data_IF_636596878768
#
_entry.id   IF_636596878768
#
_cell.length_a   1.000
_cell.length_b   1.000
_cell.length_c   1.000
_cell.angle_alpha   90.00
_cell.angle_beta   90.00
_cell.angle_gamma   90.00
#
_symmetry.space_group_name_H-M   'P 1'
#
loop_
_entity.id
_entity.type
_entity.pdbx_description
1 polymer ?
#
# COMPACT_ATOMS: atom_id res chain seq x y z
N UNK A 1 -18.79 -7.46 -12.07
CA UNK A 1 -18.11 -6.42 -11.94
C UNK A 1 -16.74 -6.42 -11.41
N UNK A 2 -16.13 -5.23 -12.18
CA UNK A 2 -14.42 -5.14 -11.98
C UNK A 2 -14.41 -5.09 -10.33
N UNK A 3 -13.49 -5.76 -9.56
CA UNK A 3 -13.21 -5.51 -8.37
C UNK A 3 -12.49 -3.75 -8.60
N UNK A 4 -12.82 -2.78 -7.74
CA UNK A 4 -12.72 -1.37 -7.89
C UNK A 4 -11.44 -1.23 -6.84
N UNK A 5 -10.07 -0.83 -7.44
CA UNK A 5 -9.08 -0.34 -6.67
C UNK A 5 -8.99 1.46 -6.36
N UNK A 6 -8.81 2.17 -5.61
CA UNK A 6 -8.23 3.26 -5.29
C UNK A 6 -6.91 2.55 -4.39
N UNK A 7 -5.83 3.82 -5.45
CA UNK A 7 -4.57 4.02 -5.35
C UNK A 7 -4.31 5.09 -4.30
N UNK A 8 -3.71 5.31 -3.35
CA UNK A 8 -2.49 6.53 -2.81
C UNK A 8 -1.06 6.50 -2.33
N UNK A 9 -0.32 7.16 -3.24
CA UNK A 9 0.80 7.82 -3.07
C UNK A 9 1.09 9.01 -2.53
N UNK A 10 3.03 9.40 -2.63
CA UNK A 10 2.75 10.43 -1.61
C UNK A 10 4.33 10.73 -2.39
N UNK A 11 4.92 10.13 -3.73
CA UNK A 11 5.97 10.08 -4.37
C UNK A 11 6.34 9.41 -5.64
N UNK A 12 7.01 9.07 -6.02
CA UNK A 12 7.54 8.58 -7.31
C UNK A 12 6.25 7.12 -7.46
N UNK A 13 5.69 6.63 -7.01
CA UNK A 13 4.98 5.57 -7.50
C UNK A 13 5.20 4.27 -8.22
N UNK A 14 6.04 3.57 -7.77
CA UNK A 14 6.44 2.44 -8.26
C UNK A 14 5.91 1.32 -7.84
N UNK A 15 5.15 1.16 -7.02
CA UNK A 15 4.07 0.29 -6.59
C UNK A 15 2.81 0.26 -7.27
N UNK A 16 2.52 1.93 -7.48
CA UNK A 16 1.33 1.82 -8.42
C UNK A 16 1.50 1.65 -9.75
N UNK A 17 3.21 1.86 -10.55
CA UNK A 17 3.32 1.00 -11.46
C UNK A 17 3.51 -0.30 -11.94
N UNK A 18 3.47 -0.80 -10.67
CA UNK A 18 3.77 -2.38 -11.03
C UNK A 18 1.97 -2.63 -10.88
N UNK A 19 1.42 -2.14 -10.08
CA UNK A 19 -0.12 -1.98 -10.35
C UNK A 19 -1.22 -1.94 -11.94
N UNK A 20 -0.64 -0.91 -12.60
CA UNK A 20 -1.14 -0.34 -13.50
C UNK A 20 -0.71 -1.41 -14.68
N UNK A 21 0.61 -2.09 -14.79
CA UNK A 21 1.16 -2.98 -15.20
C UNK A 21 0.49 -4.38 -15.30
N UNK A 22 0.45 -4.63 -14.13
CA UNK A 22 -0.98 -6.00 -13.94
C UNK A 22 -2.02 -5.59 -14.08
N UNK A 23 -2.82 -4.46 -14.14
CA UNK A 23 -4.51 -4.29 -15.16
C UNK A 23 -4.04 -4.51 -16.07
N UNK A 24 -2.98 -4.34 -17.09
CA UNK A 24 -2.89 -4.69 -18.21
C UNK A 24 -2.75 -6.11 -18.91
N UNK A 25 -2.57 -6.81 -17.97
CA UNK A 25 -2.10 -8.06 -18.12
C UNK A 25 -3.51 -9.17 -18.50
N UNK A 26 -3.95 -9.42 -19.19
CA UNK A 26 -5.13 -10.83 -19.30
C UNK A 26 -5.15 -11.61 -17.61
N UNK A 27 -6.55 -11.21 -17.21
CA UNK A 27 -6.43 -12.44 -16.11
C UNK A 27 -6.55 -11.47 -14.25
N UNK A 28 -5.67 -10.30 -14.57
CA UNK A 28 -6.06 -9.29 -13.49
C UNK A 28 -7.28 -9.23 -12.94
N UNK A 29 -7.82 -9.85 -11.68
CA UNK A 29 -8.70 -9.13 -11.04
C UNK A 29 -9.25 -8.01 -10.71
N UNK A 30 -8.60 -7.03 -10.44
CA UNK A 30 -8.93 -5.92 -10.05
C UNK A 30 -8.57 -4.56 -11.36
N UNK A 31 -9.69 -3.50 -10.93
CA UNK A 31 -9.36 -2.29 -12.05
C UNK A 31 -9.54 -1.01 -10.34
N UNK A 32 -8.44 -0.10 -11.08
CA UNK A 32 -7.53 0.95 -11.02
C UNK A 32 -8.57 2.22 -11.05
N UNK A 33 -9.47 2.39 -10.57
CA UNK A 33 -10.48 3.14 -10.43
C UNK A 33 -10.29 4.52 -10.60
N UNK A 34 -9.17 5.36 -9.72
CA UNK A 34 -8.80 6.57 -9.25
C UNK A 34 -7.15 6.40 -8.76
N UNK A 35 -6.85 7.51 -8.63
CA UNK A 35 -5.48 7.57 -8.06
C UNK A 35 -5.19 8.68 -6.86
N UNK A 36 -5.25 8.74 -5.88
CA UNK A 36 -4.86 10.22 -5.01
C UNK A 36 -3.43 9.83 -4.20
N UNK A 37 -3.40 11.60 -3.97
CA UNK A 37 -2.17 12.29 -3.57
C UNK A 37 -2.40 13.17 -1.95
N UNK A 38 -1.90 13.05 -1.58
CA UNK A 38 -1.37 13.98 -0.32
C UNK A 38 -0.17 15.49 -0.91
N UNK A 39 -0.34 15.27 -2.07
CA UNK A 39 0.38 15.90 -2.44
C UNK A 39 0.60 16.27 -4.54
N UNK A 40 1.04 17.78 -4.74
CA UNK A 40 0.72 17.47 -6.10
C UNK A 40 1.65 17.60 -7.19
N UNK A 41 2.13 17.42 -8.14
CA UNK A 41 2.91 17.41 -9.12
C UNK A 41 3.84 16.23 -8.74
N UNK A 42 3.42 15.12 -8.55
CA UNK A 42 4.41 14.04 -8.41
C UNK A 42 4.22 12.51 -9.21
N UNK A 43 5.32 12.23 -9.64
CA UNK A 43 5.80 11.42 -10.83
C UNK A 43 4.60 10.37 -10.49
N UNK A 44 4.13 10.08 -9.30
CA UNK A 44 2.64 8.93 -9.09
C UNK A 44 1.59 9.51 -9.98
N UNK A 45 1.12 10.59 -9.86
CA UNK A 45 0.17 11.02 -10.60
C UNK A 45 0.02 10.96 -12.16
N UNK A 46 1.83 11.56 -12.52
CA UNK A 46 2.00 11.48 -14.07
C UNK A 46 1.80 10.09 -14.36
N UNK A 47 2.30 9.03 -13.80
CA UNK A 47 1.77 7.67 -14.35
C UNK A 47 0.33 7.05 -14.47
N UNK A 48 0.07 7.67 -13.41
CA UNK A 48 -1.75 7.21 -13.65
C UNK A 48 -2.89 7.96 -14.63
N UNK A 49 -1.71 9.46 -15.00
CA UNK A 49 -2.58 10.45 -16.12
C UNK A 49 -2.15 9.28 -17.49
N UNK A 50 -0.84 9.11 -17.51
CA UNK A 50 -0.63 8.48 -19.20
C UNK A 50 -0.77 6.99 -19.06
N UNK A 51 -1.80 6.14 -17.69
CA UNK A 51 -2.28 5.32 -17.97
C UNK A 51 -3.83 5.95 -18.26
N UNK A 52 -3.78 7.04 -18.44
CA UNK A 52 -5.50 7.58 -17.99
C UNK A 52 -6.33 7.14 -17.25
N UNK A 53 -5.92 6.84 -16.07
CA UNK A 53 -6.76 6.50 -14.73
C UNK A 53 -7.05 7.97 -13.74
N UNK A 54 -8.33 8.07 -13.36
CA UNK A 54 -8.28 9.68 -12.86
C UNK A 54 -7.62 9.65 -11.66
N UNK A 55 -7.07 11.29 -11.56
CA UNK A 55 -6.61 11.24 -10.45
C UNK A 55 -7.29 12.61 -9.79
N UNK A 56 -6.71 12.69 -7.87
CA UNK A 56 -7.01 13.82 -7.85
C UNK A 56 -6.11 14.23 -6.54
N UNK A 57 -5.78 15.55 -5.82
CA UNK A 57 -4.53 15.63 -4.84
C UNK A 57 -5.50 16.07 -3.73
N UNK A 58 -5.28 15.71 -3.07
CA UNK A 58 -5.56 16.63 -1.33
C UNK A 58 -4.65 16.86 0.07
N UNK A 59 -3.46 17.82 -0.89
CA UNK A 59 -2.67 18.11 0.16
C UNK A 59 -2.99 18.50 1.70
N UNK A 60 -2.58 17.79 2.58
CA UNK A 60 -2.40 18.13 4.06
C UNK A 60 -1.43 19.79 4.60
N UNK A 61 -1.94 20.94 4.53
CA UNK A 61 -1.29 21.98 4.76
C UNK A 61 -0.65 21.99 6.35
N UNK A 62 0.03 22.79 6.38
CA UNK A 62 1.05 22.80 7.82
C UNK A 62 -0.09 23.64 8.83
N UNK A 63 -0.13 23.16 9.97
CA UNK A 63 -1.57 23.23 10.97
C UNK A 63 -3.18 23.26 10.01
N UNK A 64 -3.40 22.43 9.33
CA UNK A 64 -4.74 22.47 9.09
C UNK A 64 -5.04 21.55 10.35
N UNK A 65 -6.52 21.17 10.35
CA UNK A 65 -7.07 20.71 10.76
C UNK A 65 -7.17 19.34 10.27
N UNK A 66 -6.43 18.36 10.84
CA UNK A 66 -5.80 16.94 10.67
C UNK A 66 -7.46 15.87 10.50
N UNK A 67 -8.12 16.05 11.48
CA UNK A 67 -9.92 15.35 11.25
C UNK A 67 -10.75 16.29 10.19
N UNK A 68 -10.58 17.53 10.25
CA UNK A 68 -10.90 17.94 8.77
C UNK A 68 -10.69 16.90 7.38
N UNK A 69 -9.17 17.08 7.33
CA UNK A 69 -8.97 16.55 6.10
C UNK A 69 -8.56 15.21 6.04
N UNK A 70 -8.98 14.61 6.90
CA UNK A 70 -8.84 13.19 7.20
C UNK A 70 -10.97 12.81 6.60
N UNK A 71 -11.32 13.54 7.09
CA UNK A 71 -12.89 13.43 6.65
C UNK A 71 -13.12 13.70 5.09
N UNK A 72 -12.52 14.71 4.77
CA UNK A 72 -12.35 15.11 3.06
C UNK A 72 -11.63 14.02 2.50
N UNK A 73 -10.90 13.78 2.35
CA UNK A 73 -9.96 12.15 1.85
C UNK A 73 -11.15 11.39 2.23
N UNK A 74 -11.67 11.26 2.80
CA UNK A 74 -12.27 10.03 3.15
C UNK A 74 -13.92 10.06 2.10
N UNK A 75 -14.36 11.14 1.89
CA UNK A 75 -15.66 11.75 0.84
C UNK A 75 -14.62 11.63 -0.45
N UNK A 76 -13.87 12.46 -0.94
CA UNK A 76 -13.28 12.28 -2.38
C UNK A 76 -12.80 10.66 -2.69
N UNK A 77 -12.05 9.51 -1.53
CA UNK A 77 -12.18 8.58 -2.06
C UNK A 77 -13.69 7.28 -1.86
N UNK A 78 -14.25 7.86 -1.78
CA UNK A 78 -15.75 7.21 -1.22
C UNK A 78 -16.38 7.60 -2.93
N UNK A 79 -16.09 8.72 -3.42
CA UNK A 79 -16.80 9.26 -4.91
C UNK A 79 -16.64 8.20 -5.81
N UNK A 80 -15.39 7.36 -6.04
CA UNK A 80 -14.68 6.43 -6.41
C UNK A 80 -15.42 4.83 -6.32
N UNK A 81 -16.13 4.74 -4.65
CA UNK A 81 -17.10 3.24 -4.90
C UNK A 81 -15.94 2.40 -4.49
N UNK A 82 -15.35 2.23 -3.72
CA UNK A 82 -13.72 1.24 -4.29
C UNK A 82 -13.64 -0.03 -3.07
N UNK A 83 -13.90 -1.11 -3.65
CA UNK A 83 -13.64 -2.28 -2.98
C UNK A 83 -12.75 -2.82 -1.97
N UNK A 84 -11.47 -1.74 -2.48
CA UNK A 84 -10.01 -2.07 -1.47
C UNK A 84 -9.56 -0.57 -1.77
N UNK A 85 -8.80 -0.42 -1.11
CA UNK A 85 -7.43 0.82 -1.11
C UNK A 85 -6.34 0.44 -0.77
N UNK A 86 -5.32 0.91 -1.89
CA UNK A 86 -3.97 0.57 -1.79
C UNK A 86 -3.25 1.70 -1.02
N UNK A 87 -2.60 2.06 0.05
CA UNK A 87 -1.72 2.71 0.40
C UNK A 87 -0.14 2.67 -0.39
N UNK A 88 0.34 2.83 -1.59
CA UNK A 88 1.13 2.56 -2.20
C UNK A 88 2.14 3.52 -2.14
N UNK A 89 3.12 3.80 -1.00
CA UNK A 89 3.88 4.71 -0.40
C UNK A 89 3.31 5.71 -0.09
N UNK A 90 2.36 5.71 0.47
CA UNK A 90 1.76 7.15 1.03
C UNK A 90 2.20 7.29 2.77
N UNK A 91 2.67 8.48 2.76
CA UNK A 91 3.29 9.11 4.04
C UNK A 91 2.27 10.06 4.46
N UNK A 92 1.43 9.40 4.66
CA UNK A 92 -0.01 10.30 5.92
C UNK A 92 -0.16 8.92 6.35
N UNK A 93 -0.87 8.65 7.74
CA UNK A 93 -1.69 8.02 8.25
C UNK A 93 -2.55 8.52 8.32
N UNK A 94 -3.61 7.79 7.89
CA UNK A 94 -5.16 7.56 7.94
C UNK A 94 -6.10 7.51 9.15
N UNK A 95 -6.90 8.47 9.22
CA UNK A 95 -7.41 8.88 10.46
C UNK A 95 -9.02 8.22 10.76
N UNK A 96 -9.45 8.46 11.85
CA UNK A 96 -10.60 7.69 12.24
C UNK A 96 -12.01 7.51 11.37
N UNK A 97 -12.04 8.54 10.81
CA UNK A 97 -13.18 8.99 9.80
C UNK A 97 -12.91 8.00 8.72
N UNK A 98 -11.58 7.84 8.36
CA UNK A 98 -11.10 7.06 7.33
C UNK A 98 -11.60 5.45 7.19
N UNK A 99 -10.91 5.04 8.57
CA UNK A 99 -10.92 3.57 9.23
C UNK A 99 -12.52 3.72 9.03
N UNK A 100 -13.44 4.30 10.05
CA UNK A 100 -14.78 3.68 10.04
C UNK A 100 -15.42 3.48 9.09
N UNK A 101 -15.16 4.15 7.89
CA UNK A 101 -15.61 4.42 6.31
C UNK A 101 -14.97 3.34 5.49
N UNK A 102 -13.68 2.64 5.60
CA UNK A 102 -13.07 1.66 5.13
C UNK A 102 -12.38 0.05 5.62
N UNK A 103 -12.86 0.56 6.98
CA UNK A 103 -12.06 -0.88 7.72
C UNK A 103 -12.17 -2.12 7.55
N UNK A 104 -11.13 -2.88 7.48
CA UNK A 104 -10.66 -4.50 6.98
C UNK A 104 -10.52 -4.09 5.12
N UNK A 105 -10.64 -3.33 4.28
CA UNK A 105 -10.36 -2.92 2.88
C UNK A 105 -9.44 -1.86 2.75
N UNK A 106 -8.45 -1.91 3.47
CA UNK A 106 -7.14 -0.69 3.28
C UNK A 106 -6.19 -1.54 3.23
N UNK A 107 -5.22 -1.68 2.73
CA UNK A 107 -3.89 -2.22 2.28
C UNK A 107 -3.06 -1.75 2.66
N UNK A 108 -1.79 -1.76 3.04
CA UNK A 108 -0.33 -1.34 3.09
C UNK A 108 0.68 -1.82 2.68
N UNK A 109 1.56 -1.86 2.33
CA UNK A 109 3.15 -2.78 2.14
C UNK A 109 4.27 -1.64 3.34
N UNK A 110 5.16 -2.71 3.34
CA UNK A 110 6.01 -2.24 4.67
C UNK A 110 7.59 -2.93 4.16
N UNK A 111 8.32 -2.41 3.79
CA UNK A 111 9.87 -3.20 3.82
C UNK A 111 10.99 -3.21 4.54
N UNK A 112 9.84 -4.45 5.27
CA UNK A 112 10.40 -5.62 6.52
C UNK A 112 9.38 -6.33 6.60
N UNK A 113 9.79 -7.72 7.33
CA UNK A 113 9.15 -8.94 7.75
C UNK A 113 8.24 -8.39 8.96
N UNK A 114 7.54 -8.41 8.97
CA UNK A 114 6.49 -7.60 10.18
C UNK A 114 6.31 -8.93 10.44
N UNK A 115 6.12 -8.62 12.57
CA UNK A 115 6.15 -7.08 13.00
C UNK A 115 7.70 -7.03 13.83
N UNK A 116 8.46 -7.50 13.14
CA UNK A 116 9.95 -6.69 13.24
C UNK A 116 10.07 -5.60 12.12
N UNK A 117 10.97 -4.78 13.00
CA UNK A 117 11.07 -3.58 12.12
C UNK A 117 10.23 -2.85 11.48
N UNK A 118 9.06 -2.26 12.37
CA UNK A 118 7.87 -0.92 11.77
C UNK A 118 8.44 0.49 11.56
N UNK A 119 7.92 0.81 10.90
CA UNK A 119 7.79 2.15 11.07
C UNK A 119 8.42 2.72 9.66
N UNK A 120 9.66 3.97 9.47
CA UNK A 120 9.86 4.53 8.16
C UNK A 120 11.27 4.24 7.63
N UNK A 121 11.86 3.30 8.28
CA UNK A 121 13.41 2.98 8.19
C UNK A 121 13.40 1.39 7.84
N UNK A 122 12.55 0.29 7.60
CA UNK A 122 12.93 -0.92 7.86
C UNK A 122 14.13 -1.78 7.00
N UNK A 123 14.32 -1.42 6.07
CA UNK A 123 15.21 -2.08 5.47
C UNK A 123 17.00 -1.48 6.03
N UNK A 124 16.72 -0.04 6.73
CA UNK A 124 18.31 0.48 7.32
C UNK A 124 17.85 -0.71 9.06
N UNK A 125 17.14 -0.46 9.25
CA UNK A 125 17.28 -0.98 10.72
C UNK A 125 17.09 -2.58 10.83
N UNK A 126 16.73 -3.12 9.44
CA UNK A 126 16.98 -4.53 9.83
C UNK A 126 18.58 -4.47 9.13
N UNK A 127 19.46 -4.04 8.94
CA UNK A 127 20.50 -4.10 8.29
C UNK A 127 21.35 -3.62 9.59
N UNK A 128 20.95 -2.88 10.04
CA UNK A 128 21.79 -2.35 11.61
C UNK A 128 21.56 -3.12 12.42
N UNK A 129 20.56 -3.96 12.47
CA UNK A 129 20.20 -5.07 13.35
C UNK A 129 20.83 -6.23 13.25
N UNK A 130 21.13 -6.34 12.12
CA UNK A 130 22.52 -7.24 11.41
C UNK A 130 21.71 -8.73 11.26
N UNK A 131 20.17 -9.01 10.65
CA UNK A 131 19.29 -9.98 10.31
C UNK A 131 19.84 -10.56 9.44
N UNK A 132 19.95 -11.69 8.84
CA UNK A 132 20.51 -12.74 7.56
C UNK A 132 19.15 -13.01 6.59
N UNK A 133 18.29 -12.41 7.45
CA UNK A 133 16.89 -12.25 6.07
C UNK A 133 15.73 -10.94 6.96
N UNK A 134 15.31 -10.28 5.77
CA UNK A 134 14.02 -9.64 5.96
C UNK A 134 13.21 -9.76 4.73
N UNK A 135 12.48 -8.92 4.56
CA UNK A 135 11.80 -8.94 3.06
C UNK A 135 10.60 -7.59 3.08
N UNK A 136 9.44 -8.09 2.88
CA UNK A 136 8.24 -7.04 2.49
C UNK A 136 6.92 -7.84 3.51
N UNK A 137 6.00 -6.65 3.74
CA UNK A 137 4.46 -7.62 4.45
C UNK A 137 3.76 -6.27 3.85
N UNK A 138 2.54 -7.58 3.35
CA UNK A 138 1.61 -6.46 3.08
C UNK A 138 -0.02 -7.23 3.83
N UNK A 139 -0.33 -5.95 4.63
CA UNK A 139 -1.08 -6.22 5.50
C UNK A 139 -2.06 -5.43 5.55
N UNK A 140 -3.09 -5.34 6.34
CA UNK A 140 -4.30 -4.84 6.64
C UNK A 140 -4.04 -3.33 7.63
N UNK A 141 -4.63 -2.28 6.96
CA UNK A 141 -4.66 -1.54 8.16
C UNK A 141 -5.39 -1.28 9.13
N UNK A 142 -4.74 -0.91 10.21
CA UNK A 142 -5.72 -0.52 11.75
C UNK A 142 -5.34 0.49 12.20
N UNK A 143 -5.73 1.34 13.37
CA UNK A 143 -5.26 2.22 13.85
C UNK A 143 -3.68 2.55 14.50
N UNK A 144 -3.35 1.50 14.32
CA UNK A 144 -1.87 1.30 14.80
C UNK A 144 -1.13 1.87 13.82
N UNK A 145 0.58 1.58 14.07
CA UNK A 145 1.52 1.97 12.69
C UNK A 145 2.13 0.51 12.78
N UNK A 146 1.67 0.01 11.17
CA UNK A 146 1.87 -0.87 10.87
C UNK A 146 1.71 -2.26 11.62
N UNK A 147 0.37 -2.40 11.99
CA UNK A 147 0.37 -2.93 13.69
C UNK A 147 -0.42 -4.46 13.07
N UNK A 148 -1.59 -3.85 11.63
CA UNK A 148 -2.72 -4.53 11.04
C UNK A 148 -2.28 -6.07 10.72
N UNK A 149 -3.45 -6.71 10.44
CA UNK A 149 -3.09 -8.14 10.14
C UNK A 149 -2.74 -8.32 8.68
N UNK A 150 -1.34 -9.73 8.85
CA UNK A 150 -0.69 -9.56 8.01
C UNK A 150 -1.91 -10.76 6.48
N UNK A 151 -1.45 -10.04 5.93
CA UNK A 151 -2.46 -10.65 4.32
C UNK A 151 -0.96 -11.63 3.40
N UNK A 152 -0.17 -11.63 3.88
CA UNK A 152 1.43 -12.27 2.77
C UNK A 152 2.32 -11.53 3.04
N UNK A 153 3.71 -12.29 3.03
CA UNK A 153 5.04 -11.80 3.44
C UNK A 153 6.09 -12.39 2.37
N UNK A 154 6.91 -11.82 2.28
CA UNK A 154 7.83 -12.22 0.76
C UNK A 154 9.48 -11.79 1.79
N UNK A 155 10.19 -13.02 1.90
CA UNK A 155 11.35 -12.82 2.24
C UNK A 155 12.49 -12.47 1.21
N UNK A 156 13.34 -11.84 1.59
CA UNK A 156 14.61 -11.00 1.34
C UNK A 156 15.92 -11.25 1.66
N UNK A 157 16.76 -11.85 1.45
CA UNK A 157 18.28 -12.32 2.04
C UNK A 157 18.95 -10.93 2.78
N UNK A 158 19.37 -11.12 3.70
CA UNK A 158 20.42 -9.70 3.35
C UNK A 158 21.94 -10.19 3.30
N UNK A 159 23.04 -9.48 2.33
CA UNK A 159 24.23 -9.82 2.03
C UNK A 159 25.27 -9.37 2.85
N UNK A 160 26.11 -10.08 3.27
CA UNK A 160 27.42 -9.04 4.19
C UNK A 160 27.89 -7.67 3.88
N UNK A 161 27.48 -7.30 2.46
CA UNK A 161 27.95 -6.51 1.80
C UNK A 161 27.28 -5.29 1.25
N UNK A 162 25.92 -5.41 1.90
CA UNK A 162 25.01 -4.57 1.70
C UNK A 162 24.84 -3.15 1.89
N UNK A 163 25.04 -1.96 1.16
CA UNK A 163 24.22 -1.06 1.65
C UNK A 163 22.86 -0.70 2.00
N UNK A 164 22.40 0.60 2.89
CA UNK A 164 21.13 0.20 2.85
C UNK A 164 20.13 0.56 1.27
N UNK A 165 21.14 1.26 0.77
CA UNK A 165 20.35 1.65 -0.51
C UNK A 165 19.96 0.08 -1.28
N UNK A 166 20.89 -0.97 -1.65
CA UNK A 166 21.51 -2.07 -1.84
C UNK A 166 20.15 -3.10 -1.70
N UNK A 167 20.53 -3.24 -0.60
CA UNK A 167 18.95 -3.83 0.11
C UNK A 167 17.47 -3.37 0.24
N UNK A 168 17.36 -2.15 0.20
CA UNK A 168 16.30 -1.50 -0.08
C UNK A 168 15.94 -1.84 -1.58
N UNK A 169 16.88 -1.56 -2.84
CA UNK A 169 16.61 -1.78 -3.81
C UNK A 169 15.79 -3.17 -4.20
N UNK A 170 16.84 -4.25 -3.49
CA UNK A 170 16.01 -5.78 -3.85
C UNK A 170 14.66 -6.14 -2.75
N UNK A 171 14.69 -5.06 -1.75
CA UNK A 171 13.43 -5.28 -1.30
C UNK A 171 11.78 -5.03 -1.89
N UNK A 172 12.45 -3.59 -2.99
CA UNK A 172 11.22 -3.05 -3.69
C UNK A 172 11.18 -4.06 -4.98
N UNK A 173 12.00 -4.80 -5.01
CA UNK A 173 11.47 -5.85 -6.62
C UNK A 173 10.48 -6.57 -5.81
N UNK A 174 11.11 -7.51 -4.34
CA UNK A 174 10.39 -8.39 -3.95
C UNK A 174 8.71 -7.87 -3.51
N UNK A 175 8.59 -6.63 -3.39
CA UNK A 175 7.78 -5.71 -2.60
C UNK A 175 6.09 -5.42 -3.83
N UNK A 176 7.01 -5.20 -5.19
CA UNK A 176 6.10 -4.85 -5.94
C UNK A 176 5.19 -6.17 -6.14
N UNK A 177 6.07 -7.28 -6.65
CA UNK A 177 5.36 -8.96 -6.90
C UNK A 177 4.56 -9.64 -6.28
N UNK A 178 4.65 -8.78 -4.79
CA UNK A 178 3.91 -9.37 -3.37
C UNK A 178 2.61 -8.80 -3.53
N UNK A 179 2.60 -7.03 -3.55
CA UNK A 179 1.59 -6.17 -3.99
C UNK A 179 0.72 -6.67 -4.82
N UNK A 180 1.19 -7.07 -5.65
CA UNK A 180 0.20 -7.53 -7.10
C UNK A 180 -0.35 -8.62 -7.36
N UNK A 181 0.49 -10.00 -6.42
CA UNK A 181 -0.42 -10.81 -6.11
C UNK A 181 -1.22 -10.69 -4.93
N UNK A 182 -0.77 -10.24 -4.01
CA UNK A 182 -2.46 -9.70 -2.97
C UNK A 182 -3.54 -9.02 -3.71
N UNK A 183 -3.50 -7.70 -3.82
CA UNK A 183 -4.50 -7.16 -5.30
C UNK A 183 -5.32 -8.10 -5.68
N UNK A 184 -4.33 -9.21 -6.62
CA UNK A 184 -5.45 -10.07 -7.34
C UNK A 184 -5.73 -10.70 -6.70
N UNK A 185 -5.70 -11.71 -5.78
CA UNK A 185 -6.06 -12.32 -4.54
C UNK A 185 -6.98 -12.11 -3.90
N UNK A 186 -7.02 -10.62 -3.69
CA UNK A 186 -8.45 -10.65 -2.75
C UNK A 186 -9.10 -10.04 -3.47
N UNK A 187 -9.23 -9.66 -5.15
CA UNK A 187 -9.94 -9.65 -6.26
C UNK A 187 -10.67 -10.88 -6.42
N UNK A 188 -10.51 -11.66 -6.58
CA UNK A 188 -10.53 -13.29 -7.20
C UNK A 188 -10.62 -14.16 -6.21
N UNK A 189 -10.41 -13.82 -4.84
CA UNK A 189 -10.95 -14.98 -3.72
C UNK A 189 -11.53 -14.05 -2.58
N UNK A 190 -12.38 -14.91 -1.81
CA UNK A 190 -13.06 -14.20 -0.67
C UNK A 190 -11.99 -14.42 0.57
N UNK A 191 -12.13 -13.23 1.29
CA UNK A 191 -11.30 -13.66 2.79
C UNK A 191 -11.94 -12.96 3.85
N UNK A 192 -11.71 -13.48 4.89
CA UNK A 192 -11.95 -12.83 6.27
C UNK A 192 -11.20 -12.58 7.41
N UNK A 193 -10.77 -12.00 8.05
CA UNK A 193 -10.43 -11.52 9.37
C UNK A 193 -10.72 -12.19 10.48
N UNK A 194 -9.69 -12.76 10.96
CA UNK A 194 -10.25 -14.39 12.18
C UNK A 194 -9.08 -13.79 13.32
N UNK A 195 -9.13 -12.34 14.45
CA UNK A 195 -8.56 -11.88 14.90
C UNK A 195 -7.06 -11.82 14.57
N UNK A 196 -5.71 -11.60 14.54
CA UNK A 196 -4.88 -11.33 13.42
C UNK A 196 -5.09 -12.01 12.15
N UNK A 197 -5.58 -13.19 11.80
CA UNK A 197 -5.12 -13.86 10.78
C UNK A 197 -6.36 -13.81 9.94
N UNK A 198 -5.93 -13.48 8.55
CA UNK A 198 -6.12 -13.48 7.46
C UNK A 198 -6.70 -14.91 7.00
N UNK A 199 -8.06 -15.25 6.56
CA UNK A 199 -8.25 -16.73 6.41
C UNK A 199 -8.68 -15.97 4.91
N UNK A 200 -8.17 -16.90 3.90
CA UNK A 200 -8.77 -17.46 2.55
C UNK A 200 -9.70 -18.41 2.08
N UNK A 201 -10.71 -17.77 1.45
CA UNK A 201 -11.69 -19.06 1.24
C UNK A 201 -11.12 -19.53 0.09
N UNK A 202 -11.25 -21.23 0.46
CA UNK A 202 -10.71 -22.16 -0.87
C UNK A 202 -11.84 -21.40 -2.07
#
# INVERSE_FOLDING_TARGET
MAFRVVVLVSGSGTLLQSLIDAQAEPGFGAEIVAVGSDRTAIEGLERADRAKIPTFSHPLAKGADRAAWDRELTELVAGYDPDLIVLAGFMKLVGSAFLERFGGRIINSHPALLPSFPGMHGARDALEYGVKITGSTVFLVDEGVDSGAILDQAAVVVRDDDTVQALHERIKVTERELLVAVVDRMATHRWRIDGRKVRWDA
#
